data_IF_713588445319
#
_entry.id   IF_713588445319
#
_cell.length_a   1.000
_cell.length_b   1.000
_cell.length_c   1.000
_cell.angle_alpha   90.00
_cell.angle_beta   90.00
_cell.angle_gamma   90.00
#
_symmetry.space_group_name_H-M   'P 1'
#
loop_
_entity.id
_entity.type
_entity.pdbx_description
1 polymer ?
#
# COMPACT_ATOMS: atom_id res chain seq x y z
N UNK A 1 -3.66 0.05 -28.23
CA UNK A 1 -3.71 1.58 -28.07
C UNK A 1 -4.21 1.77 -26.95
N UNK A 2 -3.30 2.79 -25.92
CA UNK A 2 -3.74 3.29 -24.58
C UNK A 2 -4.63 2.72 -23.42
N UNK A 3 -4.12 2.50 -22.59
CA UNK A 3 -4.23 3.27 -20.97
C UNK A 3 -3.51 2.24 -20.31
N UNK A 4 -2.29 2.63 -20.33
CA UNK A 4 -1.54 2.24 -18.77
C UNK A 4 -1.58 3.47 -17.92
N UNK A 5 -2.46 3.39 -17.10
CA UNK A 5 -2.13 5.09 -15.98
C UNK A 5 -0.61 4.93 -15.55
N UNK A 6 0.23 5.64 -16.81
CA UNK A 6 1.42 6.00 -16.19
C UNK A 6 1.55 7.27 -15.81
N UNK A 7 0.67 7.46 -14.78
CA UNK A 7 0.32 8.58 -13.66
C UNK A 7 1.25 7.97 -12.42
N UNK A 8 0.92 6.78 -12.31
CA UNK A 8 1.63 6.14 -11.10
C UNK A 8 3.22 5.53 -11.38
N UNK A 9 3.98 6.46 -11.31
CA UNK A 9 5.49 5.29 -11.34
C UNK A 9 5.41 3.97 -11.10
N UNK A 10 6.80 3.37 -11.52
CA UNK A 10 6.84 1.35 -11.57
C UNK A 10 7.08 1.27 -10.34
N UNK A 11 7.63 2.18 -9.51
CA UNK A 11 7.87 1.46 -8.34
C UNK A 11 7.28 1.80 -7.49
N UNK A 12 5.76 2.95 -7.22
CA UNK A 12 4.82 2.58 -6.15
C UNK A 12 4.15 1.37 -6.68
N UNK A 13 3.86 1.35 -8.19
CA UNK A 13 3.39 0.02 -8.11
C UNK A 13 3.39 -1.26 -7.53
N UNK A 14 5.01 -1.18 -8.26
CA UNK A 14 5.75 -2.43 -7.83
C UNK A 14 5.13 -2.91 -5.96
N UNK A 15 5.31 -1.87 -5.17
CA UNK A 15 5.07 -1.61 -4.06
C UNK A 15 3.47 -1.93 -3.07
N UNK A 16 2.48 -1.39 -4.20
CA UNK A 16 1.65 -1.78 -3.95
C UNK A 16 1.09 -2.93 -4.18
N UNK A 17 1.68 -3.92 -5.01
CA UNK A 17 1.40 -5.12 -5.04
C UNK A 17 2.07 -5.97 -4.06
N UNK A 18 3.25 -5.87 -3.76
CA UNK A 18 3.85 -6.50 -2.94
C UNK A 18 3.13 -6.12 -1.29
N UNK A 19 2.25 -5.25 -1.00
CA UNK A 19 1.31 -4.67 0.06
C UNK A 19 0.42 -5.56 0.02
N UNK A 20 0.18 -5.82 -1.53
CA UNK A 20 -1.18 -6.67 -1.61
C UNK A 20 -1.24 -7.73 -1.10
N UNK A 21 0.30 -8.31 -1.58
CA UNK A 21 0.59 -9.87 -1.32
C UNK A 21 0.91 -10.47 0.04
N UNK A 22 1.14 -9.29 0.79
CA UNK A 22 1.40 -9.20 1.99
C UNK A 22 0.13 -9.25 3.14
N UNK A 23 -1.11 -8.39 2.73
CA UNK A 23 -2.94 -8.62 3.65
C UNK A 23 -3.18 -9.95 2.82
N UNK A 24 -2.78 -10.35 1.74
CA UNK A 24 -3.32 -12.01 0.93
C UNK A 24 -2.65 -13.43 1.77
N UNK A 25 -1.85 -13.11 2.53
CA UNK A 25 -1.16 -14.18 3.04
C UNK A 25 -1.86 -14.42 4.09
N UNK A 26 -2.38 -15.72 4.04
CA UNK A 26 -3.02 -16.43 4.86
C UNK A 26 -2.66 -17.26 6.09
N UNK A 27 -1.42 -17.11 6.02
CA UNK A 27 -0.26 -17.56 7.06
C UNK A 27 0.03 -16.60 8.29
N UNK A 28 0.40 -15.26 8.10
CA UNK A 28 0.10 -14.46 8.97
C UNK A 28 -1.06 -13.89 10.30
N UNK A 29 -1.00 -13.15 11.10
CA UNK A 29 -1.97 -12.89 11.76
C UNK A 29 -2.84 -11.43 10.98
N UNK A 30 -4.17 -11.52 10.91
CA UNK A 30 -4.75 -10.33 10.44
C UNK A 30 -4.00 -8.90 11.06
N UNK A 31 -3.49 -8.89 12.13
CA UNK A 31 -3.01 -7.72 12.51
C UNK A 31 -1.68 -7.65 12.04
N UNK A 32 -1.01 -8.68 12.31
CA UNK A 32 0.47 -8.70 11.91
C UNK A 32 0.43 -8.29 10.25
N UNK A 33 -0.74 -8.21 9.43
CA UNK A 33 -0.37 -8.43 8.11
C UNK A 33 -0.43 -6.48 7.74
N UNK A 34 -1.67 -6.15 8.81
CA UNK A 34 -2.30 -5.36 8.77
C UNK A 34 -0.80 -3.85 8.63
N UNK A 35 -0.02 -4.04 9.96
CA UNK A 35 1.29 -3.66 10.25
C UNK A 35 2.48 -3.51 9.77
N UNK A 36 2.61 -5.03 8.71
CA UNK A 36 3.44 -4.95 7.69
C UNK A 36 3.26 -4.23 6.62
N UNK A 37 2.03 -4.42 6.18
CA UNK A 37 1.15 -3.51 5.02
C UNK A 37 1.33 -2.12 5.06
N UNK A 38 1.16 -1.52 6.33
CA UNK A 38 1.27 -0.30 6.87
C UNK A 38 2.33 0.30 6.27
N UNK A 39 3.13 -0.53 7.29
CA UNK A 39 4.82 -0.21 7.42
C UNK A 39 5.56 0.15 5.84
N UNK A 40 5.25 -1.23 5.38
CA UNK A 40 5.61 -1.01 3.60
C UNK A 40 5.27 0.07 2.63
N UNK A 41 4.05 0.13 2.99
CA UNK A 41 3.19 1.53 1.93
C UNK A 41 3.78 2.94 2.52
N UNK A 42 4.20 3.16 3.70
CA UNK A 42 4.68 4.34 4.32
C UNK A 42 6.16 4.60 3.85
N UNK A 43 7.10 3.86 3.29
CA UNK A 43 7.98 4.00 3.03
C UNK A 43 8.06 4.66 1.36
N UNK A 44 7.09 4.17 1.16
CA UNK A 44 6.72 4.57 -0.67
C UNK A 44 5.52 5.86 -0.71
N UNK A 45 4.85 6.34 0.47
CA UNK A 45 4.12 7.44 0.92
C UNK A 45 5.42 8.71 0.76
N UNK A 46 6.80 8.63 0.93
CA UNK A 46 7.52 10.13 1.33
C UNK A 46 8.21 10.01 -0.19
N UNK A 47 8.15 8.93 -1.30
CA UNK A 47 8.68 8.97 -2.38
C UNK A 47 8.72 10.42 -3.20
N UNK A 48 9.29 11.29 -3.49
CA UNK A 48 9.05 12.73 -3.99
C UNK A 48 8.80 12.50 -5.54
N UNK A 49 8.23 11.73 -5.93
CA UNK A 49 7.81 11.12 -7.01
C UNK A 49 6.31 10.64 -7.34
N UNK A 50 6.05 10.34 -5.79
CA UNK A 50 4.28 9.83 -5.26
C UNK A 50 3.17 10.86 -6.15
N UNK A 51 2.74 11.00 -7.07
CA UNK A 51 1.49 11.32 -7.33
C UNK A 51 0.43 11.90 -6.17
N UNK A 52 -0.01 13.54 -6.17
CA UNK A 52 -0.64 13.94 -5.06
C UNK A 52 -2.12 12.73 -4.99
N UNK A 53 -2.67 12.45 -6.29
CA UNK A 53 -3.92 11.15 -6.16
C UNK A 53 -3.56 9.82 -5.28
N UNK A 54 -2.34 9.53 -5.60
CA UNK A 54 -1.54 7.98 -5.26
C UNK A 54 -1.67 8.02 -3.39
N UNK A 55 -0.77 9.46 -3.03
CA UNK A 55 -0.39 9.40 -1.60
C UNK A 55 -2.04 9.64 -1.08
N UNK A 56 -3.26 10.29 -1.35
CA UNK A 56 -4.50 10.35 -1.02
C UNK A 56 -5.02 8.85 -0.92
N UNK A 57 -4.95 7.94 -1.74
CA UNK A 57 -5.07 6.58 -1.92
C UNK A 57 -4.28 5.48 -0.82
N UNK A 58 -3.11 6.03 -0.42
CA UNK A 58 -2.23 5.60 0.63
C UNK A 58 -2.79 5.70 1.82
N UNK A 59 -3.34 7.05 2.02
CA UNK A 59 -3.76 7.36 3.37
C UNK A 59 -5.25 6.77 3.57
N UNK A 60 -5.93 6.91 2.77
CA UNK A 60 -7.30 6.16 2.92
C UNK A 60 -7.30 4.20 3.18
N UNK A 61 -6.28 3.89 2.38
CA UNK A 61 -5.69 2.67 2.89
C UNK A 61 -5.05 2.24 3.85
N UNK A 62 -3.92 2.87 4.36
CA UNK A 62 -3.61 2.75 5.77
C UNK A 62 -4.67 3.35 7.05
N UNK A 63 -5.68 4.40 6.85
CA UNK A 63 -6.54 4.54 7.67
C UNK A 63 -7.53 3.37 7.55
N UNK A 64 -7.82 2.47 6.88
CA UNK A 64 -8.31 1.41 6.47
C UNK A 64 -7.61 -0.29 7.67
N UNK A 65 -6.67 -0.03 7.53
CA UNK A 65 -5.59 -0.63 7.97
C UNK A 65 -5.51 -0.63 9.45
N UNK A 66 -5.47 0.28 10.39
CA UNK A 66 -5.02 0.47 11.04
C UNK A 66 -6.80 0.79 11.80
N UNK A 67 -7.44 0.22 11.39
CA UNK A 67 -8.77 -0.48 11.77
C UNK A 67 -8.81 -1.84 12.23
N UNK A 68 -7.81 -2.29 11.73
CA UNK A 68 -7.90 -3.80 12.22
C UNK A 68 -7.17 -3.87 13.54
N UNK A 69 -8.14 -4.93 14.08
CA UNK A 69 -7.37 -5.01 15.80
C UNK A 69 -5.88 -5.97 15.39
N UNK A 70 -5.05 -5.96 16.43
CA UNK A 70 -3.86 -6.24 16.17
C UNK A 70 -4.26 -8.22 16.92
N UNK A 71 -5.03 -8.80 17.37
CA UNK A 71 -6.02 -9.74 18.70
C UNK A 71 -5.32 -11.22 17.06
#
# INVERSE_FOLDING_TARGET
MMTEDNTIPRNIRRIADETRLILLNESDAPGLRAATAISKIDEVSNDPNMPVHARTRIWELVSQLESIPLD
#
